data_IF_919222589214
#
_entry.id   IF_919222589214
#
_cell.length_a   1.000
_cell.length_b   1.000
_cell.length_c   1.000
_cell.angle_alpha   90.00
_cell.angle_beta   90.00
_cell.angle_gamma   90.00
#
_symmetry.space_group_name_H-M   'P 1'
#
loop_
_entity.id
_entity.type
_entity.pdbx_description
1 polymer ?
#
# COMPACT_ATOMS: atom_id res chain seq x y z
N UNK A 1 15.21 10.28 -10.88
CA UNK A 1 16.00 9.09 -10.71
C UNK A 1 15.75 7.59 -11.88
N UNK A 2 16.42 6.79 -12.26
CA UNK A 2 15.49 5.55 -12.68
C UNK A 2 14.13 5.12 -11.93
N UNK A 3 13.76 4.09 -12.18
CA UNK A 3 12.40 3.54 -11.17
C UNK A 3 12.98 2.67 -10.01
N UNK A 4 12.42 3.47 -8.84
CA UNK A 4 12.65 2.57 -8.16
C UNK A 4 14.51 2.34 -7.79
N UNK A 5 14.91 3.94 -8.21
CA UNK A 5 16.29 4.56 -7.38
C UNK A 5 15.79 6.08 -6.43
N UNK A 6 16.61 6.48 -5.54
CA UNK A 6 16.79 7.67 -5.00
C UNK A 6 18.44 8.04 -4.86
N UNK A 7 18.49 9.65 -3.89
CA UNK A 7 19.79 9.99 -3.53
C UNK A 7 20.06 10.59 -4.75
N UNK A 8 21.19 11.72 -4.36
CA UNK A 8 21.87 12.28 -5.24
C UNK A 8 22.73 11.81 -6.27
N UNK A 9 22.90 11.10 -6.62
CA UNK A 9 23.72 10.15 -7.50
C UNK A 9 22.69 9.18 -7.90
N UNK A 10 21.69 8.60 -7.76
CA UNK A 10 20.28 7.90 -8.20
C UNK A 10 20.75 6.54 -8.07
N UNK A 11 22.06 6.22 -7.31
CA UNK A 11 22.74 5.05 -7.22
C UNK A 11 22.23 3.92 -6.06
N UNK A 12 21.08 4.42 -4.81
CA UNK A 12 20.41 3.52 -3.90
C UNK A 12 19.08 3.74 -4.37
N UNK A 13 18.64 1.96 -3.75
CA UNK A 13 17.56 1.40 -4.93
C UNK A 13 16.82 1.79 -3.67
N UNK A 14 15.36 1.63 -3.73
CA UNK A 14 14.45 2.18 -3.18
C UNK A 14 13.97 0.57 -2.11
N UNK A 15 13.78 0.18 -1.21
CA UNK A 15 13.27 -0.72 -0.65
C UNK A 15 11.91 -1.13 -0.48
N UNK A 16 11.21 -0.44 -1.62
CA UNK A 16 9.36 -0.61 -1.77
C UNK A 16 9.54 -1.90 -2.08
N UNK A 17 8.20 -2.67 -1.70
CA UNK A 17 7.67 -3.77 -2.74
C UNK A 17 7.37 -3.40 -4.08
N UNK A 18 7.61 -3.26 -5.14
CA UNK A 18 7.40 -2.97 -6.56
C UNK A 18 6.16 -3.29 -7.00
N UNK A 19 5.09 -4.33 -6.04
CA UNK A 19 4.07 -4.39 -6.41
C UNK A 19 2.79 -3.72 -5.68
N UNK A 20 3.10 -3.63 -4.65
CA UNK A 20 2.54 -2.51 -3.36
C UNK A 20 2.93 -1.02 -3.35
N UNK A 21 3.73 -0.95 -4.36
CA UNK A 21 4.38 0.75 -4.35
C UNK A 21 3.71 1.45 -5.52
N UNK A 22 2.99 2.66 -5.48
CA UNK A 22 2.78 3.32 -6.34
C UNK A 22 3.74 4.29 -7.31
N UNK A 23 4.38 4.68 -6.08
CA UNK A 23 5.59 5.86 -6.79
C UNK A 23 6.57 5.55 -5.14
N UNK A 24 8.15 5.61 -5.62
CA UNK A 24 9.36 5.67 -4.73
C UNK A 24 10.08 7.02 -5.04
N UNK A 25 9.70 7.76 -3.89
CA UNK A 25 10.15 9.33 -4.09
C UNK A 25 11.74 9.08 -4.54
N UNK A 26 12.02 10.08 -5.47
CA UNK A 26 13.74 9.98 -6.36
C UNK A 26 14.32 10.84 -5.42
N UNK A 27 14.09 11.44 -4.39
CA UNK A 27 15.07 12.20 -3.19
C UNK A 27 15.38 11.73 -2.24
N UNK A 28 14.30 11.00 -1.33
CA UNK A 28 14.63 10.07 0.02
C UNK A 28 14.08 8.94 -0.11
N UNK A 29 13.72 8.41 -1.17
CA UNK A 29 13.86 6.89 -1.11
C UNK A 29 12.35 6.05 -0.49
N UNK A 30 11.40 7.39 -0.25
CA UNK A 30 10.48 6.85 0.55
C UNK A 30 9.30 6.41 -0.60
N UNK A 31 8.40 5.36 -0.17
CA UNK A 31 7.46 4.35 -0.80
C UNK A 31 6.07 5.36 -0.16
N UNK A 32 5.31 5.55 -1.82
CA UNK A 32 4.11 5.85 -2.18
C UNK A 32 3.02 4.61 -2.20
N UNK A 33 2.69 4.02 -1.18
CA UNK A 33 1.81 2.90 -1.63
C UNK A 33 0.60 2.94 -2.30
N UNK A 34 0.25 2.13 -2.78
CA UNK A 34 -1.20 1.61 -3.36
C UNK A 34 -1.92 1.56 -2.43
N UNK A 35 -3.14 1.75 -2.53
CA UNK A 35 -4.44 1.81 -1.81
C UNK A 35 -4.72 0.25 -1.61
N UNK A 36 -4.92 0.14 -0.08
CA UNK A 36 -4.38 -1.21 0.64
C UNK A 36 -3.62 -1.80 1.17
N UNK A 37 -2.68 -0.91 1.29
CA UNK A 37 -0.92 -0.73 1.63
C UNK A 37 -0.72 -0.07 2.26
N UNK A 38 0.13 -0.26 3.57
CA UNK A 38 0.94 0.88 4.03
C UNK A 38 2.25 0.44 4.86
N UNK A 39 3.04 1.38 5.84
CA UNK A 39 4.57 1.00 5.99
C UNK A 39 5.72 1.44 5.35
N UNK A 40 6.51 1.72 5.49
CA UNK A 40 7.48 1.87 4.47
C UNK A 40 8.06 1.58 3.39
N UNK A 41 7.89 0.14 3.58
CA UNK A 41 7.87 -0.37 2.17
C UNK A 41 6.58 -0.96 1.50
N UNK A 42 5.68 -0.84 1.49
CA UNK A 42 4.37 -0.98 1.40
C UNK A 42 4.16 -2.43 1.52
N UNK A 43 4.66 -3.12 2.45
CA UNK A 43 4.63 -4.67 2.90
C UNK A 43 3.27 -5.08 3.58
N UNK A 44 2.85 -4.16 4.26
CA UNK A 44 1.83 -4.05 5.45
C UNK A 44 0.65 -3.76 4.87
N UNK A 45 -0.30 -4.59 5.05
CA UNK A 45 -1.54 -4.83 4.44
C UNK A 45 -2.63 -3.74 5.19
N UNK A 46 -2.92 -2.82 4.78
CA UNK A 46 -4.27 -1.67 5.09
C UNK A 46 -5.49 -2.64 5.38
N UNK A 47 -5.81 -2.78 7.11
CA UNK A 47 -7.48 -3.51 7.28
C UNK A 47 -8.48 -2.52 6.71
N UNK A 48 -8.92 -2.92 5.53
CA UNK A 48 -10.39 -1.79 5.54
C UNK A 48 -11.34 -2.44 5.92
N UNK A 49 -11.24 -3.39 7.31
CA UNK A 49 -12.10 -3.35 8.25
C UNK A 49 -12.64 -3.12 9.38
N UNK A 50 -11.11 -2.58 9.73
CA UNK A 50 -10.96 -1.94 11.17
C UNK A 50 -11.01 0.13 10.82
N UNK A 51 -11.15 0.25 9.40
CA UNK A 51 -11.07 1.56 9.78
C UNK A 51 -12.10 2.33 8.68
N UNK A 52 -12.97 2.98 8.96
CA UNK A 52 -13.89 4.41 8.76
C UNK A 52 -14.03 3.63 7.16
N UNK A 53 -16.00 3.73 7.04
CA UNK A 53 -16.78 4.22 6.57
C UNK A 53 -16.18 4.97 4.78
N UNK A 54 -15.49 4.25 4.23
CA UNK A 54 -15.18 4.45 2.99
C UNK A 54 -15.49 3.40 2.28
N UNK A 55 -15.43 1.67 3.12
CA UNK A 55 -15.85 0.69 2.48
C UNK A 55 -17.13 -0.29 3.52
N UNK A 56 -18.35 0.36 2.90
CA UNK A 56 -19.25 -0.71 3.35
C UNK A 56 -19.52 -1.46 2.95
N UNK A 57 -19.83 -2.70 4.08
CA UNK A 57 -20.25 -4.01 3.67
C UNK A 57 -21.96 -3.82 3.68
N UNK A 58 -22.90 -4.87 2.48
CA UNK A 58 -23.98 -4.72 2.79
C UNK A 58 -24.42 -4.82 4.97
N UNK A 59 -25.87 -4.63 4.72
CA UNK A 59 -26.05 -5.16 5.75
C UNK A 59 -26.42 -6.85 6.34
N UNK A 60 -26.04 -7.16 7.49
CA UNK A 60 -25.76 -8.82 7.31
C UNK A 60 -24.93 -9.45 6.70
N UNK A 61 -23.62 -8.51 6.13
CA UNK A 61 -22.37 -8.98 5.92
C UNK A 61 -21.00 -9.29 6.78
N UNK A 62 -20.18 -10.18 6.85
CA UNK A 62 -19.24 -9.59 7.26
C UNK A 62 -18.10 -9.52 6.40
N UNK A 63 -17.27 -8.29 7.01
CA UNK A 63 -16.25 -8.05 6.69
C UNK A 63 -14.88 -9.12 6.42
N UNK A 64 -14.49 -8.86 5.39
CA UNK A 64 -13.37 -10.26 5.51
C UNK A 64 -12.23 -9.48 4.71
N UNK A 65 -10.98 -9.48 5.36
CA UNK A 65 -9.90 -8.75 5.12
C UNK A 65 -9.12 -9.54 4.09
N UNK A 66 -8.34 -9.32 3.20
CA UNK A 66 -7.62 -9.78 2.09
C UNK A 66 -6.51 -8.66 1.76
N UNK A 67 -5.34 -9.71 1.22
CA UNK A 67 -4.16 -8.63 1.16
C UNK A 67 -4.67 -7.52 -0.35
N UNK A 68 -4.09 -6.42 0.11
CA UNK A 68 -4.74 -5.25 -0.45
C UNK A 68 -6.23 -4.96 -1.14
N UNK A 69 -7.19 -5.99 -0.49
CA UNK A 69 -8.35 -5.32 -0.35
C UNK A 69 -9.25 -5.77 0.38
N UNK A 70 -10.84 -6.28 0.48
CA UNK A 70 -11.19 -6.97 1.86
C UNK A 70 -12.50 -6.95 0.57
N UNK A 71 -13.08 -8.07 1.11
CA UNK A 71 -14.52 -9.05 0.70
C UNK A 71 -15.70 -9.07 1.89
N UNK A 72 -16.51 -8.76 1.47
CA UNK A 72 -17.99 -8.90 2.38
C UNK A 72 -18.39 -10.37 1.93
N UNK A 73 -18.70 -11.13 3.25
CA UNK A 73 -18.94 -12.56 3.02
C UNK A 73 -20.42 -12.23 3.32
N UNK A 74 -21.66 -13.13 3.36
CA UNK A 74 -22.91 -12.91 3.27
C UNK A 74 -23.18 -14.09 4.72
#
# INVERSE_FOLDING_TARGET
CPDFTYGDTCTDSCRCNRSNTDYCDNLQGECLCKLGWKGYTCIDDVSECLGINIFLCPPDSDCRNTDGNYTCIC
#
